data_IF_245588641183
#
_entry.id   IF_245588641183
#
_cell.length_a   1.000
_cell.length_b   1.000
_cell.length_c   1.000
_cell.angle_alpha   90.00
_cell.angle_beta   90.00
_cell.angle_gamma   90.00
#
_symmetry.space_group_name_H-M   'P 1'
#
loop_
_entity.id
_entity.type
_entity.pdbx_description
1 polymer ?
#
# COMPACT_ATOMS: atom_id res chain seq x y z
N UNK A 1 -12.98 6.37 9.72
CA UNK A 1 -11.77 5.89 9.20
C UNK A 1 -12.18 4.59 9.92
N UNK A 2 -11.65 3.43 8.87
CA UNK A 2 -11.72 2.10 9.78
C UNK A 2 -10.64 1.24 8.61
N UNK A 3 -10.47 0.48 9.39
CA UNK A 3 -9.69 -1.13 9.09
C UNK A 3 -10.35 -2.26 9.05
N UNK A 4 -10.63 -3.03 7.48
CA UNK A 4 -11.52 -3.93 7.96
C UNK A 4 -10.46 -5.58 7.10
N UNK A 5 -10.40 -6.13 8.22
CA UNK A 5 -9.02 -7.06 7.89
C UNK A 5 -9.81 -8.86 7.52
N UNK A 6 -10.22 -9.76 6.73
CA UNK A 6 -10.84 -10.92 6.90
C UNK A 6 -9.42 -12.11 6.11
N UNK A 7 -9.44 -12.73 7.27
CA UNK A 7 -8.47 -14.03 6.46
C UNK A 7 -6.99 -13.27 6.60
N UNK A 8 -6.60 -12.59 6.90
CA UNK A 8 -5.14 -12.01 6.67
C UNK A 8 -4.43 -12.63 8.10
N UNK A 9 -3.52 -13.00 7.97
CA UNK A 9 -2.47 -13.46 8.99
C UNK A 9 -3.02 -14.20 10.41
N UNK A 10 -3.20 -13.47 11.35
CA UNK A 10 -3.96 -13.69 12.67
C UNK A 10 -5.56 -13.15 12.77
N UNK A 11 -5.56 -12.92 11.96
CA UNK A 11 -7.28 -12.15 11.90
C UNK A 11 -8.01 -12.79 11.07
N UNK A 12 -8.60 -14.00 11.36
CA UNK A 12 -9.10 -14.78 10.45
C UNK A 12 -11.17 -14.91 10.14
N UNK A 13 -11.28 -14.22 11.10
CA UNK A 13 -12.62 -13.81 11.02
C UNK A 13 -13.12 -12.16 10.80
N UNK A 14 -13.83 -11.75 9.77
CA UNK A 14 -14.07 -10.46 9.92
C UNK A 14 -13.99 -9.50 10.88
N UNK A 15 -12.95 -9.01 11.13
CA UNK A 15 -12.65 -8.11 12.09
C UNK A 15 -12.08 -6.16 11.70
N UNK A 16 -13.11 -5.29 12.18
CA UNK A 16 -13.15 -4.00 12.52
C UNK A 16 -12.72 -3.20 13.04
N UNK A 17 -11.86 -2.88 12.54
CA UNK A 17 -11.05 -1.42 13.65
C UNK A 17 -11.57 -0.03 13.31
N UNK A 18 -11.76 0.59 14.00
CA UNK A 18 -12.43 2.06 13.86
C UNK A 18 -11.11 2.51 14.49
N UNK A 19 -10.58 4.05 13.78
CA UNK A 19 -9.78 4.94 13.68
C UNK A 19 -10.94 5.98 14.21
N UNK A 20 -10.41 6.16 15.47
CA UNK A 20 -11.17 7.23 16.15
C UNK A 20 -10.06 8.49 16.23
N UNK A 21 -10.39 9.58 15.95
CA UNK A 21 -9.51 11.07 15.93
C UNK A 21 -8.25 11.16 15.62
N UNK A 22 -7.64 11.78 15.95
CA UNK A 22 -5.72 11.84 15.33
C UNK A 22 -4.81 11.09 15.82
N UNK A 23 -4.89 10.01 16.84
CA UNK A 23 -4.29 9.72 17.99
C UNK A 23 -4.68 8.41 17.96
N UNK A 24 -4.39 7.50 17.82
CA UNK A 24 -4.82 5.96 18.06
C UNK A 24 -3.71 4.97 18.53
N UNK A 25 -3.82 4.13 19.72
CA UNK A 25 -2.78 3.41 20.53
C UNK A 25 -3.66 1.51 19.90
N UNK A 26 -2.89 0.99 19.70
CA UNK A 26 -2.71 -0.23 19.89
C UNK A 26 -2.29 -1.50 20.35
N UNK A 27 -2.61 -1.36 21.35
CA UNK A 27 -1.80 -2.21 22.75
C UNK A 27 -2.11 -3.76 22.69
N UNK A 28 -1.25 -4.42 23.61
CA UNK A 28 -1.87 -6.23 23.79
C UNK A 28 -0.29 -6.74 24.41
N UNK A 29 -0.63 -7.92 24.80
CA UNK A 29 0.76 -9.07 24.75
C UNK A 29 1.57 -8.94 23.70
N UNK A 30 2.61 -9.75 23.73
CA UNK A 30 3.32 -10.36 22.30
C UNK A 30 2.68 -11.71 21.66
N UNK A 31 2.61 -11.59 20.72
CA UNK A 31 2.08 -12.24 19.78
C UNK A 31 0.59 -12.29 19.49
N UNK A 32 -0.15 -11.43 20.48
CA UNK A 32 -1.27 -10.74 20.15
C UNK A 32 -1.74 -10.13 18.52
N UNK A 33 -0.42 -9.82 17.61
CA UNK A 33 -1.29 -9.64 16.16
C UNK A 33 -0.82 -8.17 16.02
N UNK A 34 -0.80 -7.37 17.16
CA UNK A 34 -0.76 -5.96 16.51
C UNK A 34 0.10 -5.41 15.44
N UNK A 35 1.42 -6.20 15.35
CA UNK A 35 2.26 -6.08 14.19
C UNK A 35 1.47 -6.47 12.49
N UNK A 36 0.44 -7.35 12.74
CA UNK A 36 -0.49 -7.43 11.61
C UNK A 36 -0.76 -6.93 11.24
N UNK A 37 -1.65 -5.42 12.11
CA UNK A 37 -2.18 -4.53 11.46
C UNK A 37 -1.41 -3.53 10.93
N UNK A 38 -0.20 -3.53 11.30
CA UNK A 38 0.76 -2.72 10.38
C UNK A 38 0.96 -3.43 9.34
N UNK A 39 1.06 -4.65 9.15
CA UNK A 39 0.92 -5.32 7.98
C UNK A 39 0.09 -5.55 7.02
N UNK A 40 -0.86 -5.14 7.41
CA UNK A 40 -2.30 -5.28 6.53
C UNK A 40 -2.27 -3.75 6.20
N UNK A 41 -2.47 -2.62 6.57
CA UNK A 41 -2.00 -1.40 6.17
C UNK A 41 -1.03 -1.28 5.06
N UNK A 42 -0.01 -1.83 5.07
CA UNK A 42 1.19 -1.77 4.23
C UNK A 42 0.22 -2.38 2.71
N UNK A 43 0.19 -3.73 3.26
CA UNK A 43 0.02 -4.20 2.38
C UNK A 43 -0.90 -4.02 1.35
N UNK A 44 -2.10 -3.45 1.35
CA UNK A 44 -3.27 -2.85 0.91
C UNK A 44 -2.66 -1.63 0.46
N UNK A 45 -1.93 -0.73 0.49
CA UNK A 45 -1.12 0.64 0.13
C UNK A 45 -0.32 -0.48 -1.35
N UNK A 46 -0.17 -1.68 -1.61
CA UNK A 46 0.53 -1.85 -2.69
C UNK A 46 1.93 -2.73 -2.31
N UNK A 47 2.37 -3.02 -1.03
CA UNK A 47 3.39 -3.90 -0.15
C UNK A 47 3.31 -4.64 -1.37
N UNK A 48 4.59 -5.02 -2.13
CA UNK A 48 4.52 -6.75 -3.07
C UNK A 48 5.93 -7.16 -2.12
N UNK A 49 6.50 -6.88 -1.56
CA UNK A 49 7.80 -7.92 -0.80
C UNK A 49 7.14 -8.54 -0.12
N UNK A 50 7.34 -10.17 -0.31
CA UNK A 50 6.49 -10.98 1.19
C UNK A 50 7.89 -10.75 2.65
N UNK A 51 9.12 -10.53 2.43
CA UNK A 51 9.81 -10.43 3.48
C UNK A 51 9.43 -9.21 4.29
N UNK A 52 9.31 -8.06 3.36
CA UNK A 52 8.36 -6.92 4.46
C UNK A 52 7.40 -7.29 5.26
N UNK A 53 6.56 -7.80 5.05
CA UNK A 53 5.43 -8.68 5.23
C UNK A 53 5.83 -9.82 6.27
N UNK A 54 7.02 -10.02 6.59
CA UNK A 54 7.57 -10.88 7.18
C UNK A 54 6.72 -12.59 7.03
N UNK A 55 7.15 -12.86 5.54
CA UNK A 55 6.57 -14.22 5.31
C UNK A 55 7.28 -14.35 3.89
N UNK A 56 7.68 -15.57 3.62
CA UNK A 56 8.34 -16.32 2.59
C UNK A 56 7.54 -16.23 1.01
N UNK A 57 6.51 -16.25 1.03
CA UNK A 57 5.64 -15.96 -0.44
C UNK A 57 4.31 -14.92 0.21
N UNK A 58 4.10 -14.34 -0.86
CA UNK A 58 2.72 -13.49 -0.78
C UNK A 58 1.67 -14.03 -0.28
N UNK A 59 1.52 -15.56 -0.11
CA UNK A 59 0.50 -16.38 -0.31
C UNK A 59 0.49 -16.54 1.70
N UNK A 60 1.41 -16.08 2.28
CA UNK A 60 1.59 -16.15 3.74
C UNK A 60 0.54 -15.32 4.06
N UNK A 61 0.46 -14.22 3.53
CA UNK A 61 -0.12 -12.98 4.38
C UNK A 61 -1.83 -14.04 4.53
N UNK A 62 -2.29 -15.02 3.99
CA UNK A 62 -3.59 -15.80 4.28
C UNK A 62 -3.10 -16.58 5.59
N UNK A 63 -4.32 -16.32 6.30
CA UNK A 63 -4.06 -17.69 7.45
C UNK A 63 -4.17 -18.94 6.96
N UNK A 64 -2.82 -19.37 7.20
CA UNK A 64 -2.33 -20.85 7.02
C UNK A 64 -3.31 -22.26 8.05
N UNK A 65 -3.90 -21.56 8.77
CA UNK A 65 -4.66 -22.70 10.36
C UNK A 65 -4.21 -22.76 11.33
N UNK A 66 -4.52 -22.92 12.24
CA UNK A 66 -4.05 -23.24 13.59
C UNK A 66 -4.84 -24.63 13.95
N UNK A 67 -4.26 -25.09 15.05
CA UNK A 67 -4.62 -26.47 15.87
C UNK A 67 -6.16 -26.21 16.24
N UNK A 68 -7.00 -25.43 15.98
CA UNK A 68 -8.14 -24.95 15.82
C UNK A 68 -9.15 -24.31 14.52
N UNK A 69 -8.15 -24.35 13.88
CA UNK A 69 -8.97 -23.84 12.86
C UNK A 69 -8.38 -23.91 11.51
N UNK A 70 -8.86 -24.36 10.47
CA UNK A 70 -8.55 -25.08 8.81
C UNK A 70 -8.13 -24.05 8.48
N UNK A 71 -7.01 -23.68 7.10
CA UNK A 71 -6.96 -23.33 6.64
C UNK A 71 -7.92 -22.48 5.38
N UNK A 72 -7.90 -20.90 5.33
CA UNK A 72 -9.00 -20.36 4.31
C UNK A 72 -8.32 -20.24 2.94
N UNK A 73 -9.21 -19.89 2.56
CA UNK A 73 -8.78 -19.45 1.14
C UNK A 73 -8.59 -18.51 0.88
N UNK A 74 -8.37 -17.51 0.86
CA UNK A 74 -8.27 -16.13 0.75
C UNK A 74 -8.13 -15.11 2.04
N UNK A 75 -7.48 -13.39 1.71
CA UNK A 75 -7.34 -12.69 2.39
C UNK A 75 -8.11 -11.40 1.88
N UNK A 76 -8.59 -10.53 2.42
CA UNK A 76 -9.27 -9.67 2.49
C UNK A 76 -9.02 -8.08 3.26
N UNK A 77 -8.03 -7.07 3.14
CA UNK A 77 -8.04 -5.95 3.72
C UNK A 77 -8.50 -4.68 2.82
N UNK A 78 -9.35 -4.13 3.65
CA UNK A 78 -9.88 -2.54 3.20
C UNK A 78 -9.76 -1.65 4.26
N UNK A 79 -9.15 -0.57 3.52
CA UNK A 79 -9.05 0.76 4.78
C UNK A 79 -9.90 2.19 3.88
N UNK A 80 -10.17 2.39 4.64
CA UNK A 80 -11.73 3.70 4.67
C UNK A 80 -11.20 4.92 5.47
N UNK A 81 -11.21 5.68 4.33
CA UNK A 81 -10.07 6.96 4.77
C UNK A 81 -11.64 8.00 4.42
N UNK A 82 -11.81 9.15 5.20
CA UNK A 82 -12.67 10.50 5.18
C UNK A 82 -11.81 11.11 4.07
N UNK A 83 -12.89 11.80 3.28
CA UNK A 83 -12.41 12.80 2.00
C UNK A 83 -13.16 13.90 2.39
N UNK A 84 -13.64 14.06 3.36
CA UNK A 84 -14.71 15.69 3.28
C UNK A 84 -13.80 16.65 2.69
N UNK A 85 -12.56 16.90 3.36
CA UNK A 85 -11.38 17.89 2.84
C UNK A 85 -10.99 17.83 1.42
N UNK A 86 -11.18 17.00 0.30
CA UNK A 86 -11.32 16.69 -0.39
C UNK A 86 -9.27 16.63 -0.75
N UNK A 87 -8.90 16.30 -0.23
CA UNK A 87 -7.61 15.78 -0.47
C UNK A 87 -6.98 14.76 -1.62
N UNK A 88 -7.73 14.24 -1.80
CA UNK A 88 -7.26 13.00 -3.05
C UNK A 88 -7.20 13.53 -4.61
N UNK A 89 -6.84 13.05 -5.35
CA UNK A 89 -6.67 13.96 -6.78
C UNK A 89 -7.47 12.98 -7.51
N UNK A 90 -8.09 13.57 -8.85
CA UNK A 90 -8.79 13.11 -9.90
C UNK A 90 -9.93 12.82 -9.89
N UNK A 91 -10.64 11.35 -10.12
CA UNK A 91 -12.03 11.00 -10.34
C UNK A 91 -12.37 10.75 -8.76
N UNK A 92 -11.23 10.06 -7.98
CA UNK A 92 -11.92 10.00 -6.32
C UNK A 92 -11.89 11.35 -5.66
N UNK A 93 -11.74 12.48 -6.02
CA UNK A 93 -12.12 14.11 -5.31
C UNK A 93 -13.56 14.14 -5.07
N UNK A 94 -14.00 13.30 -5.90
CA UNK A 94 -15.51 13.66 -6.12
C UNK A 94 -16.39 13.23 -4.85
N UNK A 95 -15.91 11.64 -4.68
CA UNK A 95 -16.22 11.25 -3.05
C UNK A 95 -16.09 11.69 -1.81
N UNK A 96 -16.84 11.56 -1.03
CA UNK A 96 -16.82 11.85 0.67
C UNK A 96 -15.64 10.38 1.26
N UNK A 97 -16.14 9.84 0.64
CA UNK A 97 -15.48 8.55 1.70
C UNK A 97 -14.56 7.45 0.25
N UNK A 98 -13.41 7.54 0.69
CA UNK A 98 -12.34 6.27 -0.36
C UNK A 98 -12.17 5.13 0.49
N UNK A 99 -12.73 3.89 0.14
CA UNK A 99 -12.65 2.79 0.33
C UNK A 99 -11.13 2.37 -0.26
N UNK A 100 -10.07 1.33 -0.10
CA UNK A 100 -8.84 0.87 -0.54
C UNK A 100 -8.97 -0.31 -0.36
N UNK A 101 -9.51 -1.47 -1.08
CA UNK A 101 -9.23 -2.75 -0.80
C UNK A 101 -8.86 -3.67 -1.52
N UNK A 102 -7.95 -4.82 -1.03
CA UNK A 102 -6.78 -5.63 -1.62
C UNK A 102 -7.43 -6.81 -1.28
N UNK A 103 -7.49 -7.90 -2.04
CA UNK A 103 -7.82 -9.37 -2.08
C UNK A 103 -6.97 -10.07 -2.75
N UNK A 104 -6.79 -11.41 -1.93
CA UNK A 104 -5.53 -12.38 -2.19
C UNK A 104 -5.90 -13.66 -1.98
N UNK A 105 -6.00 -14.45 -3.40
CA UNK A 105 -6.17 -15.98 -3.16
C UNK A 105 -5.01 -16.87 -3.25
N UNK A 106 -5.26 -18.28 -2.49
CA UNK A 106 -3.87 -18.96 -2.70
C UNK A 106 -3.79 -19.11 -4.01
N UNK A 107 -4.18 -19.44 -4.98
CA UNK A 107 -3.79 -19.16 -6.58
C UNK A 107 -3.12 -18.38 -6.60
N UNK A 108 -2.54 -17.51 -5.85
CA UNK A 108 -2.16 -15.98 -6.01
C UNK A 108 -2.72 -15.04 -6.74
N UNK A 109 -4.33 -14.88 -7.17
CA UNK A 109 -4.13 -14.08 -7.44
C UNK A 109 -4.37 -12.88 -6.68
N UNK A 110 -3.90 -11.62 -6.96
CA UNK A 110 -4.36 -10.30 -5.85
C UNK A 110 -4.53 -9.11 -7.22
N UNK A 111 -5.80 -9.05 -6.32
CA UNK A 111 -6.69 -7.28 -7.11
C UNK A 111 -6.66 -6.81 -5.99
N UNK A 112 -6.87 -5.36 -6.66
CA UNK A 112 -6.92 -3.88 -5.98
C UNK A 112 -8.37 -3.32 -6.68
N UNK A 113 -8.94 -2.65 -5.35
CA UNK A 113 -10.36 -2.03 -5.49
C UNK A 113 -10.27 -0.33 -5.18
N UNK A 114 -10.83 0.70 -5.57
CA UNK A 114 -11.43 1.77 -5.16
C UNK A 114 -12.38 1.99 -5.38
N UNK A 115 -13.34 2.38 -4.57
CA UNK A 115 -14.49 2.21 -4.27
C UNK A 115 -15.39 1.37 -4.66
N UNK A 116 -15.05 -0.07 -4.56
CA UNK A 116 -15.47 -1.33 -5.12
C UNK A 116 -15.14 -1.63 -6.70
N UNK A 117 -14.67 -0.71 -7.08
CA UNK A 117 -13.73 -0.65 -8.70
C UNK A 117 -12.76 -0.84 -8.08
N UNK A 118 -12.57 -1.87 -9.86
CA UNK A 118 -11.39 -2.53 -9.60
C UNK A 118 -10.47 -2.32 -10.22
N UNK A 119 -8.90 -2.27 -9.72
CA UNK A 119 -7.74 -0.95 -10.02
C UNK A 119 -6.57 -1.91 -10.03
N UNK A 120 -5.56 -1.14 -10.73
CA UNK A 120 -4.12 -1.51 -11.14
C UNK A 120 -3.52 -1.21 -9.51
N UNK A 121 -2.43 -2.15 -9.01
CA UNK A 121 -1.58 -1.72 -8.39
C UNK A 121 -1.05 -0.27 -7.96
N UNK A 122 -0.66 -0.25 -9.48
CA UNK A 122 -0.01 1.50 -9.91
C UNK A 122 -0.98 2.45 -9.22
N UNK A 123 -2.39 2.10 -9.57
CA UNK A 123 -3.49 3.44 -9.32
C UNK A 123 -3.41 3.66 -7.71
N UNK A 124 -3.28 2.38 -7.09
CA UNK A 124 -3.02 2.79 -5.61
C UNK A 124 -2.34 3.32 -5.39
N UNK A 125 -1.21 3.45 -5.23
CA UNK A 125 0.23 3.75 -5.34
C UNK A 125 0.19 5.27 -5.98
N UNK A 126 -0.45 5.19 -7.26
CA UNK A 126 -0.30 7.16 -7.43
C UNK A 126 -1.63 7.51 -7.07
N UNK A 127 -2.42 7.21 -6.04
CA UNK A 127 -3.50 7.66 -4.85
C UNK A 127 -2.75 8.47 -3.73
N UNK A 128 -1.88 8.10 -3.36
CA UNK A 128 -0.80 7.43 -2.37
C UNK A 128 0.64 8.66 -2.52
N UNK A 129 0.65 9.14 -3.72
CA UNK A 129 1.85 9.68 -4.07
C UNK A 129 2.23 11.34 -3.53
N UNK A 130 3.25 11.65 -2.45
CA UNK A 130 3.36 12.89 -1.98
C UNK A 130 2.63 13.40 -0.65
N UNK A 131 1.45 11.80 -0.40
CA UNK A 131 0.87 11.88 0.90
C UNK A 131 1.59 11.83 1.73
N UNK A 132 2.40 11.33 1.76
CA UNK A 132 3.62 10.46 2.70
C UNK A 132 3.10 9.39 3.21
N UNK A 133 1.88 8.72 2.97
CA UNK A 133 1.65 7.37 2.91
C UNK A 133 1.44 6.66 1.52
N UNK A 134 2.50 5.52 2.16
CA UNK A 134 2.60 4.14 0.70
C UNK A 134 3.78 3.56 0.94
N UNK A 135 4.09 2.68 0.50
CA UNK A 135 5.20 1.67 0.64
C UNK A 135 6.36 2.23 0.62
N UNK A 136 6.99 3.18 0.27
CA UNK A 136 7.86 3.87 0.62
C UNK A 136 7.75 5.60 1.37
N UNK A 137 6.92 5.53 1.58
CA UNK A 137 6.49 6.99 2.43
C UNK A 137 6.87 6.53 3.89
N UNK A 138 6.97 7.63 4.52
CA UNK A 138 7.46 8.15 5.75
C UNK A 138 6.11 7.70 6.79
N UNK A 139 5.07 7.69 6.30
CA UNK A 139 3.83 7.61 7.14
C UNK A 139 3.92 6.99 8.15
N UNK A 140 4.20 5.41 7.75
CA UNK A 140 4.33 4.23 8.03
C UNK A 140 5.48 3.98 8.80
N UNK A 141 5.99 4.11 9.94
CA UNK A 141 7.22 3.74 10.98
C UNK A 141 7.02 2.21 11.17
N UNK A 142 8.04 1.24 11.19
CA UNK A 142 8.35 0.37 11.30
C UNK A 142 9.48 0.58 12.58
N UNK A 143 9.35 -0.57 13.38
CA UNK A 143 10.41 -0.91 14.04
C UNK A 143 11.93 -0.98 13.91
N UNK A 144 13.01 0.03 14.04
CA UNK A 144 14.12 -0.27 12.85
C UNK A 144 14.36 0.66 11.54
N UNK A 145 13.26 1.56 11.75
CA UNK A 145 13.22 2.42 10.39
C UNK A 145 14.06 3.17 9.84
N UNK A 146 13.50 3.88 11.63
CA UNK A 146 14.62 5.19 11.93
C UNK A 146 16.31 4.88 11.96
N UNK A 147 16.84 3.65 12.87
CA UNK A 147 18.25 3.42 12.55
C UNK A 147 18.33 2.92 10.60
N UNK A 148 17.59 2.57 10.58
CA UNK A 148 17.84 2.36 8.97
C UNK A 148 18.20 3.68 7.96
N UNK A 149 17.21 4.35 8.27
CA UNK A 149 17.11 5.93 7.52
C UNK A 149 17.96 6.27 8.19
N UNK A 150 18.70 7.02 9.53
CA UNK A 150 19.87 7.20 9.93
C UNK A 150 21.06 6.49 9.17
N UNK A 151 21.41 5.49 9.09
CA UNK A 151 22.63 4.64 8.23
C UNK A 151 22.47 4.82 7.16
N UNK A 152 21.34 5.20 6.40
CA UNK A 152 20.88 5.04 4.84
C UNK A 152 22.17 6.36 4.16
N UNK A 153 22.78 5.58 3.44
CA UNK A 153 23.29 6.89 2.14
C UNK A 153 22.69 7.69 1.62
N UNK A 154 23.41 8.91 1.50
CA UNK A 154 22.86 10.53 1.07
C UNK A 154 21.55 10.40 0.06
N UNK A 155 21.75 9.47 -1.14
CA UNK A 155 20.84 9.64 -1.90
C UNK A 155 19.57 8.50 -1.33
N UNK A 156 19.81 8.03 -0.49
CA UNK A 156 18.22 6.90 -0.18
C UNK A 156 17.91 8.22 1.17
N UNK A 157 18.51 8.67 1.67
CA UNK A 157 17.96 9.91 2.65
C UNK A 157 17.11 10.98 1.85
N UNK A 158 17.83 11.55 0.52
CA UNK A 158 17.19 12.00 -0.18
C UNK A 158 15.99 12.06 -0.61
N UNK A 159 15.94 10.59 -1.10
CA UNK A 159 14.58 10.27 -1.29
C UNK A 159 13.09 10.39 -0.13
N UNK A 160 13.63 10.12 1.14
CA UNK A 160 12.63 10.43 2.30
C UNK A 160 11.90 12.05 2.37
N UNK A 161 13.40 12.69 1.78
CA UNK A 161 13.37 14.24 2.25
C UNK A 161 12.47 14.48 0.82
N UNK A 162 12.62 14.38 -0.01
CA UNK A 162 11.56 14.62 -1.57
C UNK A 162 10.63 13.92 -1.40
N UNK A 163 9.97 13.10 -0.69
CA UNK A 163 8.65 12.53 -0.55
C UNK A 163 7.85 13.28 0.88
N UNK A 164 8.21 13.63 1.58
CA UNK A 164 7.94 14.80 2.67
C UNK A 164 7.31 16.31 2.25
N UNK A 165 8.56 16.74 1.27
CA UNK A 165 8.05 17.66 0.09
C UNK A 165 7.03 17.80 -0.93
N UNK A 166 6.52 16.29 -0.77
CA UNK A 166 5.69 16.30 -1.61
C UNK A 166 6.22 16.40 -3.44
N UNK A 167 7.32 16.60 -3.64
CA UNK A 167 8.04 16.55 -4.92
C UNK A 167 8.11 15.30 -5.78
N UNK A 168 8.18 13.61 -4.75
CA UNK A 168 8.34 12.64 -5.73
C UNK A 168 7.40 11.91 -6.77
N UNK A 169 5.71 12.70 -6.31
CA UNK A 169 5.35 12.82 -7.76
C UNK A 169 5.49 13.60 -8.91
N UNK A 170 6.06 14.86 -9.02
CA UNK A 170 6.31 15.35 -10.37
C UNK A 170 7.49 14.33 -10.74
N UNK A 171 8.84 14.12 -9.95
CA UNK A 171 9.61 12.92 -10.15
C UNK A 171 9.36 11.81 -11.03
N UNK A 172 8.13 11.15 -10.77
CA UNK A 172 7.64 9.53 -11.34
C UNK A 172 6.98 9.85 -12.24
N UNK A 173 5.97 11.44 -12.40
CA UNK A 173 5.42 11.78 -13.74
C UNK A 173 6.44 12.05 -14.88
N UNK A 174 7.59 12.85 -14.61
CA UNK A 174 8.84 13.25 -15.54
C UNK A 174 9.48 12.26 -16.02
N UNK A 175 9.84 11.05 -14.60
CA UNK A 175 10.82 10.00 -15.46
C UNK A 175 9.44 9.12 -16.08
N UNK A 176 7.33 9.23 -16.58
CA UNK A 176 7.68 8.28 -17.31
C UNK A 176 7.20 9.37 -18.58
N UNK A 177 7.26 10.78 -18.60
CA UNK A 177 7.43 11.70 -19.28
C UNK A 177 7.89 11.56 -20.49
N UNK A 178 9.48 11.42 -20.02
CA UNK A 178 10.80 11.33 -20.46
C UNK A 178 10.89 10.06 -21.07
N UNK A 179 10.54 8.68 -20.86
CA UNK A 179 10.61 7.71 -21.63
C UNK A 179 9.43 7.89 -22.56
N UNK A 180 8.06 7.84 -22.67
CA UNK A 180 7.27 8.45 -23.45
C UNK A 180 8.17 8.90 -24.71
N UNK A 181 8.46 9.92 -24.39
CA UNK A 181 9.19 10.78 -25.51
C UNK A 181 10.41 9.86 -26.23
N UNK A 182 11.04 9.35 -25.44
CA UNK A 182 12.34 8.35 -26.20
C UNK A 182 11.28 7.70 -26.92
N UNK A 183 10.67 6.69 -26.27
CA UNK A 183 9.45 5.39 -27.16
C UNK A 183 9.28 6.39 -28.40
N UNK A 184 8.32 7.70 -28.39
CA UNK A 184 7.77 8.10 -29.58
C UNK A 184 9.11 8.20 -30.27
N UNK A 185 10.19 9.05 -29.99
CA UNK A 185 11.43 9.36 -30.92
C UNK A 185 11.88 8.15 -31.43
N UNK A 186 11.81 7.07 -31.04
CA UNK A 186 12.52 5.62 -31.75
C UNK A 186 11.47 5.64 -32.86
N UNK A 187 10.12 5.62 -32.23
CA UNK A 187 9.30 4.71 -33.44
C UNK A 187 9.07 6.17 -34.77
N UNK A 188 9.16 7.20 -34.47
CA UNK A 188 9.54 8.33 -35.18
C UNK A 188 10.65 7.62 -36.51
N UNK A 189 11.93 7.64 -35.82
CA UNK A 189 12.91 6.74 -36.59
C UNK A 189 12.16 5.78 -37.72
N UNK A 190 11.57 4.47 -36.85
CA UNK A 190 11.37 3.53 -37.47
C UNK A 190 10.62 3.76 -38.51
N UNK A 191 9.74 4.83 -38.75
CA UNK A 191 8.76 5.18 -39.72
C UNK A 191 9.59 6.39 -40.64
N UNK A 192 10.47 6.65 -41.03
CA UNK A 192 11.71 7.43 -41.14
C UNK A 192 12.69 6.90 -41.71
N UNK A 193 12.58 5.33 -41.33
CA UNK A 193 13.44 4.03 -42.25
C UNK A 193 12.52 3.30 -42.88
N UNK A 194 10.99 3.54 -43.12
CA UNK A 194 10.02 3.08 -44.12
C UNK A 194 9.83 3.49 -45.67
#
# INVERSE_FOLDING_TARGET
QQIKLAGFKSFVDNTQIEVHGQLVGIVGPNGCGKSNVIDAVRWVLGESSAKQLRGESMADVIFNGSIKRKPISRATVELVFDNSSKSFYGLWNNYNEISIKRLISRQGESNYYINNQQVRRKDITELFLGTGVGTKGYAVIEQGMISKIIESKPEDMRLFVEEAAGVSKYRVRRKETLQRLSDTHENFHRLEDI
#
